data_IF_913508158629
#
_entry.id   IF_913508158629
#
_cell.length_a   1.000
_cell.length_b   1.000
_cell.length_c   1.000
_cell.angle_alpha   90.00
_cell.angle_beta   90.00
_cell.angle_gamma   90.00
#
_symmetry.space_group_name_H-M   'P 1'
#
loop_
_entity.id
_entity.type
_entity.pdbx_description
1 polymer ?
#
# COMPACT_ATOMS: atom_id res chain seq x y z
N UNK A 1 11.59 10.26 6.46
CA UNK A 1 10.18 10.27 6.49
C UNK A 1 9.55 9.49 4.86
N UNK A 2 9.39 8.45 4.86
CA UNK A 2 9.26 7.70 3.42
C UNK A 2 7.45 7.67 3.61
N UNK A 3 7.20 8.67 2.23
CA UNK A 3 5.72 8.77 1.99
C UNK A 3 5.69 8.47 0.83
N UNK A 4 4.19 7.91 0.78
CA UNK A 4 3.52 6.99 -0.52
C UNK A 4 2.91 8.38 -1.13
N UNK A 5 3.92 7.73 -3.16
CA UNK A 5 3.92 8.73 -3.58
C UNK A 5 2.19 9.11 -4.44
N UNK A 6 1.84 10.52 -4.62
CA UNK A 6 0.31 10.33 -5.10
C UNK A 6 -0.80 10.45 -3.77
N UNK A 7 -1.85 10.67 -3.93
CA UNK A 7 -3.02 10.34 -2.77
C UNK A 7 -3.52 9.27 -2.48
N UNK A 8 -3.09 8.45 -1.58
CA UNK A 8 -3.28 7.00 -1.16
C UNK A 8 -4.72 7.62 -0.47
N UNK A 9 -5.37 6.37 -0.50
CA UNK A 9 -7.08 6.60 -0.09
C UNK A 9 -6.32 6.61 1.76
N UNK A 10 -7.58 6.53 2.50
CA UNK A 10 -7.60 6.80 4.21
C UNK A 10 -6.96 5.55 4.73
N UNK A 11 -7.75 4.13 4.03
CA UNK A 11 -7.83 2.54 4.68
C UNK A 11 -5.66 2.16 4.01
N UNK A 12 -5.44 3.15 3.33
CA UNK A 12 -3.82 2.85 2.64
C UNK A 12 -2.46 3.72 3.59
N UNK A 13 -3.11 5.06 3.78
CA UNK A 13 -2.18 5.56 4.86
C UNK A 13 -2.94 5.52 6.51
N UNK A 14 -3.37 5.05 6.47
CA UNK A 14 -3.78 4.43 7.97
C UNK A 14 -2.44 2.97 8.62
N UNK A 15 -2.78 2.08 6.75
CA UNK A 15 -2.24 1.64 7.06
C UNK A 15 -0.40 1.40 7.31
N UNK A 16 -0.21 2.17 6.52
CA UNK A 16 0.95 3.26 6.29
C UNK A 16 1.46 3.94 7.24
N UNK A 17 0.75 4.55 8.13
CA UNK A 17 1.05 5.54 9.39
C UNK A 17 1.11 4.10 10.82
N UNK A 18 0.49 2.91 10.04
CA UNK A 18 0.85 2.38 11.47
C UNK A 18 2.00 1.61 11.70
N UNK A 19 2.31 1.37 10.31
CA UNK A 19 3.88 0.81 10.46
C UNK A 19 5.09 0.97 10.63
N UNK A 20 5.69 0.49 11.35
CA UNK A 20 7.65 1.13 11.54
C UNK A 20 8.06 1.62 10.46
N UNK A 21 9.00 2.44 10.38
CA UNK A 21 10.26 2.60 9.09
C UNK A 21 10.62 1.82 8.41
N UNK A 22 11.17 0.50 8.66
CA UNK A 22 11.67 -0.32 8.09
C UNK A 22 10.66 -1.36 7.17
N UNK A 23 9.65 -1.26 8.02
CA UNK A 23 7.95 -1.96 7.31
C UNK A 23 7.61 -1.68 5.94
N UNK A 24 7.83 0.16 6.81
CA UNK A 24 7.08 0.61 5.53
C UNK A 24 8.02 0.70 3.51
N UNK A 25 9.38 0.92 4.41
CA UNK A 25 10.33 0.74 3.45
C UNK A 25 10.15 -0.57 2.73
N UNK A 26 10.24 -1.44 3.09
CA UNK A 26 9.45 -3.10 1.82
C UNK A 26 8.42 -3.12 1.84
N UNK A 27 7.29 -2.14 2.45
CA UNK A 27 6.17 -2.70 2.09
C UNK A 27 6.20 -1.19 0.32
N UNK A 28 6.39 -0.22 1.02
CA UNK A 28 6.62 0.25 -0.82
C UNK A 28 7.22 -0.57 -1.39
N UNK A 29 8.13 -1.08 -1.74
CA UNK A 29 9.01 -1.45 -2.70
C UNK A 29 8.11 -2.84 -3.38
N UNK A 30 7.42 -3.46 -2.28
CA UNK A 30 6.64 -4.54 -2.72
C UNK A 30 4.84 -3.60 -3.37
N UNK A 31 4.44 -2.51 -2.61
CA UNK A 31 3.04 -1.81 -2.93
C UNK A 31 3.34 -1.46 -4.91
N UNK A 32 4.72 -0.87 -5.10
CA UNK A 32 4.74 -0.02 -6.21
C UNK A 32 5.17 -0.83 -7.21
N UNK A 33 6.13 -1.79 -6.73
CA UNK A 33 6.35 -2.86 -7.57
C UNK A 33 5.40 -3.83 -8.01
N UNK A 34 5.56 -5.29 -8.55
CA UNK A 34 4.76 -6.00 -9.52
C UNK A 34 4.12 -7.32 -8.51
N UNK A 35 4.03 -6.97 -6.81
CA UNK A 35 3.59 -7.99 -6.17
C UNK A 35 2.15 -7.70 -6.48
N UNK A 36 1.44 -9.29 -6.27
CA UNK A 36 -0.30 -9.31 -6.13
C UNK A 36 -0.78 -8.28 -5.08
N UNK A 37 -2.06 -7.61 -5.98
CA UNK A 37 -2.92 -7.05 -4.74
C UNK A 37 -3.23 -8.06 -3.83
N UNK A 38 -3.50 -8.78 -4.42
CA UNK A 38 -4.24 -9.83 -3.36
C UNK A 38 -3.50 -10.43 -1.96
N UNK A 39 -2.35 -10.68 -2.32
CA UNK A 39 -1.10 -10.98 -1.73
C UNK A 39 -0.78 -10.48 -0.69
N UNK A 40 -0.76 -9.06 -0.99
CA UNK A 40 -0.36 -7.63 -0.28
C UNK A 40 -1.87 -7.57 0.76
N UNK A 41 -2.96 -7.95 -0.07
CA UNK A 41 -4.01 -7.46 0.46
C UNK A 41 -4.40 -8.48 1.84
N UNK A 42 -3.79 -9.51 1.89
CA UNK A 42 -3.95 -11.24 2.61
C UNK A 42 -2.75 -10.80 3.78
N UNK A 43 -1.64 -10.67 3.13
CA UNK A 43 -0.63 -9.95 4.47
C UNK A 43 -0.76 -9.15 5.36
N UNK A 44 -1.66 -7.94 4.57
CA UNK A 44 -1.58 -6.63 5.58
C UNK A 44 -3.05 -7.29 6.75
N UNK A 45 -4.39 -7.69 5.79
CA UNK A 45 -4.92 -8.35 7.20
C UNK A 45 -4.36 -9.73 8.00
N UNK A 46 -3.29 -10.48 7.89
CA UNK A 46 -2.72 -10.85 8.82
C UNK A 46 -1.98 -10.21 10.06
N UNK A 47 -1.75 -8.84 9.38
CA UNK A 47 -0.99 -8.02 10.61
C UNK A 47 -2.23 -6.60 11.26
N UNK A 48 -3.03 -7.33 10.64
CA UNK A 48 -4.25 -6.16 11.38
C UNK A 48 -4.57 -4.95 10.56
N UNK A 49 -3.89 -4.89 9.33
CA UNK A 49 -4.16 -3.70 8.75
C UNK A 49 -4.71 -3.72 7.77
N UNK A 50 -5.89 -3.65 7.69
CA UNK A 50 -7.39 -4.35 6.49
C UNK A 50 -7.22 -2.97 5.47
N UNK A 51 -6.54 -3.57 4.70
CA UNK A 51 -6.52 -3.15 2.99
C UNK A 51 -6.72 -4.02 1.99
N UNK A 52 -7.79 -3.94 1.18
CA UNK A 52 -8.52 -4.60 0.30
C UNK A 52 -7.49 -4.66 -1.23
N UNK A 53 -7.44 -5.86 -1.59
CA UNK A 53 -6.57 -5.78 -2.89
C UNK A 53 -7.08 -4.85 -3.93
N UNK A 54 -8.42 -4.15 -3.65
CA UNK A 54 -9.29 -3.06 -4.87
C UNK A 54 -8.25 -1.77 -4.65
N UNK A 55 -8.22 -1.86 -2.93
CA UNK A 55 -8.06 -0.26 -2.63
C UNK A 55 -6.14 -0.43 -3.52
N UNK A 56 -5.63 -1.05 -3.49
CA UNK A 56 -3.81 -1.48 -3.68
C UNK A 56 -4.21 -1.32 -4.95
N UNK A 57 -5.25 -1.90 -6.00
CA UNK A 57 -5.15 -1.71 -7.53
C UNK A 57 -5.50 -0.23 -7.72
N UNK A 58 -6.33 0.26 -6.90
CA UNK A 58 -6.89 1.60 -7.39
C UNK A 58 -6.14 2.77 -7.19
N UNK A 59 -4.99 2.55 -6.65
CA UNK A 59 -4.00 3.61 -5.81
C UNK A 59 -2.65 3.19 -6.71
N UNK A 60 -2.63 2.09 -7.35
CA UNK A 60 -1.42 1.77 -8.31
C UNK A 60 -2.78 2.38 -9.99
N UNK A 61 -3.34 2.01 -10.07
CA UNK A 61 -4.15 2.63 -11.33
C UNK A 61 -3.93 4.30 -11.35
N UNK A 62 -4.17 4.68 -9.95
CA UNK A 62 -4.33 6.46 -10.06
C UNK A 62 -2.52 6.87 -10.35
N UNK A 63 -1.92 6.20 -9.82
CA UNK A 63 -0.46 6.68 -9.80
C UNK A 63 0.23 6.57 -11.22
N UNK A 64 -0.25 5.35 -12.03
CA UNK A 64 -0.30 5.41 -13.77
C UNK A 64 -0.92 6.55 -14.19
N UNK A 65 -2.25 6.73 -14.15
CA UNK A 65 -2.84 8.14 -14.56
C UNK A 65 -2.64 9.28 -14.35
N UNK A 66 -1.48 9.51 -13.19
CA UNK A 66 -1.04 10.53 -12.74
C UNK A 66 0.56 11.33 -13.01
N UNK A 67 0.92 10.48 -13.83
CA UNK A 67 2.30 10.34 -14.17
C UNK A 67 2.41 10.90 -15.31
#
# INVERSE_FOLDING_TARGET
MIKLPGKPGPKLTDAWSSMEDEARARFAEHLLGGTSADWLSSLLNEHGLPVSATTIRNYRRALQKGV
#
